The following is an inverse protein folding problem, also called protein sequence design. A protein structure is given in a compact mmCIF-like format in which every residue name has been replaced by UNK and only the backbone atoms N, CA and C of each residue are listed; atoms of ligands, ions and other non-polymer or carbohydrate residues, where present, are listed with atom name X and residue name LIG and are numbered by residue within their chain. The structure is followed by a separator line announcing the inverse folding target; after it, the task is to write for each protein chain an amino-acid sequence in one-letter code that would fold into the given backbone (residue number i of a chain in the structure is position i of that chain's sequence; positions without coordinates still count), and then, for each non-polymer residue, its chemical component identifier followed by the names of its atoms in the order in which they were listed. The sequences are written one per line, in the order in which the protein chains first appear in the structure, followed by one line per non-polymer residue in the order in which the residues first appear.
data_IF_977619765904
#
_entry.id   IF_977619765904
#
_cell.length_a   1.000
_cell.length_b   1.000
_cell.length_c   1.000
_cell.angle_alpha   90.00
_cell.angle_beta   90.00
_cell.angle_gamma   90.00
#
_symmetry.space_group_name_H-M   'P 1'
#
loop_
_entity.id
_entity.type
_entity.pdbx_description
1 polymer ?
#
# COMPACT_ATOMS: atom_id res chain seq x y z
N UNK A 1 -12.85 -2.53 21.71
CA UNK A 1 -12.19 -3.14 20.22
C UNK A 1 -10.73 -2.61 20.54
N UNK A 2 -9.97 -3.53 19.99
CA UNK A 2 -8.68 -2.94 19.79
C UNK A 2 -8.52 -1.97 18.68
N UNK A 3 -8.51 -0.66 19.01
CA UNK A 3 -8.18 -0.04 17.28
C UNK A 3 -6.65 -0.08 16.92
N UNK A 4 -6.13 -0.95 15.51
CA UNK A 4 -5.05 -0.31 15.29
C UNK A 4 -5.16 -0.81 13.45
N UNK A 5 -3.94 -0.83 12.55
CA UNK A 5 -3.99 -1.56 11.60
C UNK A 5 -2.48 -1.81 11.67
N UNK A 6 -2.26 -3.06 11.15
CA UNK A 6 -1.06 -3.86 11.06
C UNK A 6 -0.36 -3.28 10.03
N UNK A 7 0.93 -3.12 10.38
CA UNK A 7 2.00 -1.33 9.62
C UNK A 7 3.50 -2.47 9.29
N UNK A 8 3.54 -2.88 8.36
CA UNK A 8 5.21 -2.82 8.20
C UNK A 8 5.65 -1.77 7.22
N UNK A 9 7.19 -2.04 6.70
CA UNK A 9 8.19 -1.54 6.42
C UNK A 9 9.07 -2.46 5.54
N UNK A 10 9.38 -2.18 4.15
CA UNK A 10 10.83 -2.74 4.08
C UNK A 10 12.03 -1.90 4.60
N UNK A 11 13.22 -2.57 5.29
CA UNK A 11 12.92 -4.08 5.35
C UNK A 11 12.16 -4.64 6.65
N UNK A 12 11.98 -6.15 6.44
CA UNK A 12 11.46 -6.86 7.28
C UNK A 12 11.60 -7.87 7.08
N UNK A 13 11.47 -9.26 8.20
CA UNK A 13 12.25 -10.12 7.87
C UNK A 13 11.70 -11.11 6.21
N UNK A 14 10.55 -11.35 5.50
CA UNK A 14 10.31 -11.68 4.59
C UNK A 14 10.80 -10.32 3.58
N UNK A 15 11.26 -8.90 3.44
CA UNK A 15 11.63 -8.38 3.00
C UNK A 15 13.08 -7.35 2.90
N UNK A 16 14.24 -7.99 2.03
CA UNK A 16 15.44 -7.70 2.64
C UNK A 16 15.32 -5.98 2.52
N UNK A 17 16.14 -5.14 1.96
CA UNK A 17 16.33 -4.12 2.63
C UNK A 17 17.16 -3.39 1.01
N UNK A 18 17.04 -4.18 0.30
CA UNK A 18 17.25 -3.82 -1.20
C UNK A 18 16.90 -4.34 -1.91
N UNK A 19 15.61 -4.72 -1.65
CA UNK A 19 14.41 -5.13 -2.42
C UNK A 19 13.62 -4.15 -3.42
N UNK A 20 14.15 -4.36 -4.76
CA UNK A 20 13.23 -3.38 -5.63
C UNK A 20 11.82 -3.11 -5.59
N UNK A 21 11.27 -2.43 -6.11
CA UNK A 21 9.63 -2.28 -6.20
C UNK A 21 8.75 -3.15 -6.92
N UNK A 22 9.25 -4.09 -7.60
CA UNK A 22 8.54 -5.37 -7.71
C UNK A 22 8.63 -6.59 -7.07
N UNK A 23 9.96 -6.70 -6.43
CA UNK A 23 9.73 -7.70 -5.08
C UNK A 23 8.92 -7.36 -3.98
N UNK A 24 8.68 -5.76 -3.97
CA UNK A 24 8.25 -5.59 -2.45
C UNK A 24 6.48 -5.84 -2.92
N UNK A 25 5.94 -5.17 -4.38
CA UNK A 25 4.84 -5.79 -4.93
C UNK A 25 4.28 -6.95 -4.23
N UNK A 26 5.38 -7.80 -5.31
CA UNK A 26 4.88 -9.24 -4.92
C UNK A 26 4.88 -10.02 -3.98
N UNK A 27 5.98 -9.61 -3.01
CA UNK A 27 6.04 -9.87 -1.75
C UNK A 27 4.64 -9.10 -0.49
N UNK A 28 3.92 -8.08 -0.95
CA UNK A 28 3.21 -7.80 -0.02
C UNK A 28 1.94 -8.67 -0.17
N UNK A 29 1.78 -8.73 -1.83
CA UNK A 29 0.86 -9.22 -1.93
C UNK A 29 0.54 -10.68 -1.46
N UNK A 30 2.13 -11.78 -1.70
CA UNK A 30 2.19 -12.83 -1.06
C UNK A 30 1.97 -13.06 0.10
N UNK A 31 1.98 -11.77 0.99
CA UNK A 31 1.55 -11.68 2.56
C UNK A 31 -0.13 -11.39 2.75
N UNK A 32 -0.60 -10.94 2.08
CA UNK A 32 -1.93 -10.77 1.50
C UNK A 32 -2.32 -9.38 2.31
N UNK A 33 -0.81 -8.36 1.98
CA UNK A 33 -0.95 -6.94 2.14
C UNK A 33 -0.82 -5.98 0.89
N UNK A 34 -2.10 -4.81 1.24
CA UNK A 34 -1.80 -3.44 -0.25
C UNK A 34 -0.42 -2.88 0.40
N UNK A 35 0.54 -2.07 -0.35
CA UNK A 35 1.02 -1.26 -0.62
C UNK A 35 0.16 0.29 -0.22
N UNK A 36 1.36 0.95 0.23
CA UNK A 36 1.12 2.56 0.84
C UNK A 36 2.34 2.81 0.09
N UNK A 37 2.18 3.98 -1.04
CA UNK A 37 3.77 4.83 -1.02
C UNK A 37 3.53 6.45 -2.00
N UNK A 38 4.32 6.83 -2.01
CA UNK A 38 4.34 8.09 -2.47
C UNK A 38 5.29 7.67 -3.71
N UNK A 39 5.92 6.24 -4.25
CA UNK A 39 6.06 5.79 -5.65
C UNK A 39 4.95 5.20 -6.74
N UNK A 40 4.85 7.05 -7.12
CA UNK A 40 3.94 6.82 -7.87
C UNK A 40 4.23 5.81 -9.44
N UNK A 41 5.22 6.69 -9.74
CA UNK A 41 5.66 6.09 -11.14
C UNK A 41 5.98 4.94 -11.75
N UNK A 42 6.78 4.12 -10.81
CA UNK A 42 7.06 2.66 -10.82
C UNK A 42 5.73 1.71 -10.38
N UNK A 43 4.85 2.34 -9.34
CA UNK A 43 4.15 1.33 -8.81
C UNK A 43 3.21 1.16 -9.69
N UNK A 44 2.55 2.39 -10.76
CA UNK A 44 2.04 2.15 -11.61
C UNK A 44 2.08 1.30 -12.80
N UNK A 45 3.56 1.52 -13.10
CA UNK A 45 3.79 0.58 -14.47
C UNK A 45 3.98 -0.97 -13.96
N UNK A 46 4.46 -1.15 -12.83
CA UNK A 46 3.80 -2.65 -11.90
C UNK A 46 2.24 -3.12 -11.82
N UNK A 47 1.52 -2.30 -11.70
CA UNK A 47 0.12 -2.22 -11.23
C UNK A 47 -0.20 -3.13 -12.61
N UNK A 48 -0.26 -2.48 -13.67
CA UNK A 48 -0.44 -2.54 -15.34
C UNK A 48 0.50 -4.20 -15.97
N UNK A 49 1.51 -4.47 -14.90
CA UNK A 49 2.60 -5.76 -15.42
C UNK A 49 1.59 -6.54 -14.37
N UNK A 50 1.55 -6.73 -13.00
CA UNK A 50 0.68 -7.44 -12.03
C UNK A 50 -0.42 -7.06 -11.69
N UNK A 51 -1.81 -7.52 -12.60
CA UNK A 51 -2.85 -7.01 -12.48
C UNK A 51 -3.73 -8.00 -11.31
N UNK A 52 -3.33 -9.01 -10.51
CA UNK A 52 -3.85 -9.57 -9.01
C UNK A 52 -2.53 -9.29 -7.88
N UNK A 53 -2.25 -8.08 -8.13
CA UNK A 53 -1.55 -7.32 -6.99
C UNK A 53 -2.42 -7.19 -6.03
N UNK A 54 -1.89 -7.20 -4.63
CA UNK A 54 -2.87 -7.43 -2.89
C UNK A 54 -3.51 -5.97 -3.11
N UNK A 55 -3.12 -5.03 -3.47
CA UNK A 55 -3.74 -3.17 -3.64
C UNK A 55 -2.15 -2.81 -3.54
N UNK A 56 -2.97 -1.19 -4.31
CA UNK A 56 -1.65 0.06 -4.13
C UNK A 56 -2.35 1.12 -3.93
N UNK A 57 -2.35 1.72 -2.71
CA UNK A 57 -2.67 3.10 -2.24
C UNK A 57 -1.29 3.94 -2.43
N UNK A 58 -1.95 5.27 -3.25
CA UNK A 58 -0.70 6.39 -3.74
C UNK A 58 -1.40 7.55 -3.11
N UNK A 59 -0.13 8.18 -2.60
CA UNK A 59 -0.44 9.66 -1.94
C UNK A 59 0.37 10.13 -3.03
N UNK A 60 0.36 11.60 -2.64
CA UNK A 60 1.08 12.52 -3.40
C UNK A 60 1.90 13.97 -2.22
N UNK A 61 3.07 13.27 -2.17
CA UNK A 61 4.22 13.89 -0.91
C UNK A 61 3.81 15.32 -0.21
N UNK A 62 3.72 16.50 -1.15
CA UNK A 62 3.60 17.77 -0.46
C UNK A 62 2.13 17.85 0.26
N UNK A 63 1.58 17.30 0.05
CA UNK A 63 -0.10 17.82 0.36
C UNK A 63 -0.09 17.20 1.75
N UNK A 64 0.29 15.98 2.38
CA UNK A 64 -0.28 15.80 3.78
C UNK A 64 0.49 16.38 4.91
N UNK A 65 -0.12 16.26 6.21
CA UNK A 65 0.43 16.32 7.35
C UNK A 65 0.25 15.01 7.68
N UNK A 66 1.21 14.53 8.92
CA UNK A 66 1.34 13.11 9.73
C UNK A 66 -0.17 12.85 9.67
N UNK A 67 -0.92 13.66 10.64
CA UNK A 67 -2.50 13.14 10.93
C UNK A 67 -3.69 13.54 10.23
N UNK A 68 -3.51 14.24 8.85
CA UNK A 68 -4.40 13.96 7.45
C UNK A 68 -4.13 12.61 7.48
N UNK A 69 -2.44 12.09 6.93
CA UNK A 69 -2.46 10.91 6.48
C UNK A 69 -3.01 9.68 7.30
N UNK A 70 -2.27 9.65 8.26
CA UNK A 70 -3.00 9.07 9.18
C UNK A 70 -4.54 8.71 9.44
N UNK A 71 -5.06 9.74 9.70
CA UNK A 71 -6.66 9.80 9.56
C UNK A 71 -7.17 8.96 8.26
N UNK A 72 -6.88 9.57 7.10
CA UNK A 72 -7.21 9.32 6.12
C UNK A 72 -6.73 7.36 5.96
N UNK A 73 -5.78 7.16 5.57
CA UNK A 73 -5.57 5.68 6.09
C UNK A 73 -6.29 4.95 7.01
N UNK A 74 -6.16 5.34 8.20
CA UNK A 74 -7.56 4.68 8.76
C UNK A 74 -8.99 4.65 8.44
N UNK A 75 -9.46 5.68 7.94
CA UNK A 75 -10.56 5.74 7.34
C UNK A 75 -10.62 4.62 6.12
N UNK A 76 -9.82 4.65 5.29
CA UNK A 76 -9.77 3.64 3.98
C UNK A 76 -9.97 2.22 4.54
N UNK A 77 -8.99 2.08 5.34
CA UNK A 77 -8.41 0.38 5.94
C UNK A 77 -9.45 0.03 6.80
N UNK A 78 -10.74 1.12 7.58
CA UNK A 78 -11.54 0.71 7.78
C UNK A 78 -13.25 0.28 7.29
N UNK A 79 -13.23 1.06 6.05
CA UNK A 79 -14.28 0.94 5.40
C UNK A 79 -14.06 -0.07 3.91
N UNK A 80 -12.56 -0.23 4.10
CA UNK A 80 -12.66 -1.70 2.99
C UNK A 80 -11.80 -2.98 3.35
N UNK A 81 -11.92 -3.84 2.67
CA UNK A 81 -11.72 -5.54 2.78
C UNK A 81 -10.44 -6.04 1.80
N UNK A 82 -10.16 -6.82 1.94
CA UNK A 82 -8.46 -6.95 1.36
C UNK A 82 -9.14 -7.41 0.05
N UNK A 83 -10.93 -8.24 0.01
CA UNK A 83 -11.03 -8.46 -1.46
C UNK A 83 -11.32 -7.28 -2.14
N UNK A 84 -11.30 -5.94 -1.93
CA UNK A 84 -11.80 -5.14 -2.94
C UNK A 84 -10.47 -3.90 -3.15
N UNK A 85 -9.65 -5.01 -2.99
CA UNK A 85 -8.54 -3.99 -3.36
C UNK A 85 -7.59 -4.90 -3.95
N UNK A 86 -8.01 -6.23 -4.54
CA UNK A 86 -7.44 -7.21 -5.63
C UNK A 86 -7.13 -6.39 -6.93
N UNK A 87 -6.06 -6.19 -7.52
CA UNK A 87 -5.46 -5.05 -8.67
C UNK A 87 -5.79 -3.84 -8.55
N UNK A 88 -6.13 -3.58 -7.65
CA UNK A 88 -6.98 -1.71 -6.94
C UNK A 88 -5.71 -0.74 -7.07
N UNK A 89 -5.40 -0.13 -7.46
CA UNK A 89 -4.72 1.40 -7.26
C UNK A 89 -5.70 2.32 -7.67
N UNK A 90 -5.33 2.81 -6.11
CA UNK A 90 -6.28 4.19 -6.06
C UNK A 90 -5.41 4.96 -5.24
N UNK A 91 -5.62 6.46 -5.30
CA UNK A 91 -5.31 7.46 -4.24
C UNK A 91 -5.80 8.01 -3.34
N UNK A 92 -5.42 7.78 -2.77
CA UNK A 92 -5.48 7.85 -0.84
C UNK A 92 -6.43 9.33 -1.15
N UNK A 93 -7.34 9.25 -0.80
CA UNK A 93 -8.29 10.74 -1.14
C UNK A 93 -8.61 11.05 0.32
N UNK A 94 -9.32 12.20 0.94
CA UNK A 94 -9.71 12.60 2.18
C UNK A 94 -11.41 12.05 2.65
#
# INVERSE_FOLDING_TARGET
VARGHDVTRTPVDWMPLDASDERQLLGATAQGRLIFTFNIRDFLALADRHPHHGGIVLAAQRTWTLTLLLSALDRLLTETTAADWVGQVRWLNE
#
